data_IF_376769777861
#
_entry.id   IF_376769777861
#
_cell.length_a   1.000
_cell.length_b   1.000
_cell.length_c   1.000
_cell.angle_alpha   90.00
_cell.angle_beta   90.00
_cell.angle_gamma   90.00
#
_symmetry.space_group_name_H-M   'P 1'
#
loop_
_entity.id
_entity.type
_entity.pdbx_description
1 polymer ?
#
# COMPACT_ATOMS: atom_id res chain seq x y z
N UNK A 1 12.17 15.03 1.19
CA UNK A 1 13.29 14.63 2.08
C UNK A 1 12.23 14.01 3.08
N UNK A 2 11.68 14.30 3.63
CA UNK A 2 11.22 13.72 4.99
C UNK A 2 10.28 11.95 4.99
N UNK A 3 9.46 11.91 4.01
CA UNK A 3 8.73 10.81 3.42
C UNK A 3 10.06 9.49 3.26
N UNK A 4 11.15 10.07 2.99
CA UNK A 4 12.18 9.21 2.61
C UNK A 4 12.64 8.71 3.75
N UNK A 5 13.18 9.74 4.83
CA UNK A 5 13.38 9.13 5.78
C UNK A 5 12.79 8.24 7.10
N UNK A 6 11.30 8.15 6.98
CA UNK A 6 10.35 7.57 7.23
C UNK A 6 10.23 6.33 6.20
N UNK A 7 10.66 6.49 5.41
CA UNK A 7 10.26 4.87 5.18
C UNK A 7 11.76 4.36 5.43
N UNK A 8 13.02 4.67 5.77
CA UNK A 8 13.82 4.05 6.09
C UNK A 8 14.01 4.02 7.77
N UNK A 9 13.42 4.32 8.43
CA UNK A 9 13.12 4.48 9.92
C UNK A 9 12.21 3.14 10.04
N UNK A 10 12.93 2.39 11.35
CA UNK A 10 12.39 1.32 11.98
C UNK A 10 10.96 1.63 12.21
N UNK A 11 10.00 0.13 12.28
CA UNK A 11 8.67 0.31 13.01
C UNK A 11 9.21 1.20 13.69
N UNK A 12 9.76 0.37 15.02
CA UNK A 12 9.54 0.49 16.34
C UNK A 12 9.83 1.79 16.68
N UNK A 13 10.63 2.68 15.91
CA UNK A 13 11.43 3.92 15.80
C UNK A 13 10.79 5.21 15.76
N UNK A 14 9.36 4.63 14.71
CA UNK A 14 8.64 5.84 14.46
C UNK A 14 7.44 6.35 15.38
N UNK A 15 7.58 6.06 16.60
CA UNK A 15 6.95 6.48 17.60
C UNK A 15 5.64 6.56 17.31
N UNK A 16 4.52 7.30 17.00
CA UNK A 16 2.94 7.80 16.74
C UNK A 16 2.70 7.83 15.58
N UNK A 17 3.77 7.92 14.52
CA UNK A 17 3.78 8.11 13.09
C UNK A 17 3.38 6.70 12.57
N UNK A 18 2.47 7.24 11.73
CA UNK A 18 2.24 5.54 10.95
C UNK A 18 3.78 5.39 9.57
N UNK A 19 4.01 4.48 9.71
CA UNK A 19 4.60 3.91 8.33
C UNK A 19 4.21 4.92 7.18
N UNK A 20 5.28 4.42 5.96
CA UNK A 20 4.83 5.47 4.76
C UNK A 20 4.32 3.80 3.87
N UNK A 21 3.21 3.26 3.53
CA UNK A 21 3.25 2.94 2.82
C UNK A 21 2.96 2.63 1.42
N UNK A 22 4.41 2.86 1.10
CA UNK A 22 5.14 2.16 -0.25
C UNK A 22 6.39 1.16 -0.33
N UNK A 23 6.20 -0.03 -1.70
CA UNK A 23 6.71 -0.79 -1.37
C UNK A 23 7.58 -0.79 -3.01
N UNK A 24 8.49 -1.55 -3.61
CA UNK A 24 8.92 -2.13 -4.79
C UNK A 24 8.13 -3.42 -5.21
N UNK A 25 7.67 -3.86 -6.13
CA UNK A 25 7.84 -5.00 -6.83
C UNK A 25 8.93 -4.83 -8.00
N UNK A 26 9.67 -5.81 -7.51
CA UNK A 26 10.68 -6.51 -8.46
C UNK A 26 10.02 -7.06 -9.51
N UNK A 27 10.21 -6.94 -10.95
CA UNK A 27 8.98 -7.71 -11.77
C UNK A 27 9.96 -9.19 -12.15
N UNK A 28 11.21 -8.84 -12.08
CA UNK A 28 12.78 -9.98 -12.11
C UNK A 28 12.38 -10.87 -11.54
N UNK A 29 11.78 -10.60 -10.21
CA UNK A 29 12.12 -11.94 -9.57
C UNK A 29 11.06 -12.50 -9.07
N UNK A 30 9.63 -12.84 -9.59
CA UNK A 30 8.35 -13.91 -9.92
C UNK A 30 7.90 -13.26 -8.87
N UNK A 31 7.34 -12.02 -9.00
CA UNK A 31 6.10 -11.52 -8.13
C UNK A 31 5.23 -11.73 -8.08
N UNK A 32 4.29 -12.20 -7.29
CA UNK A 32 2.61 -12.89 -7.23
C UNK A 32 1.72 -11.68 -7.48
N UNK A 33 1.39 -11.59 -8.47
CA UNK A 33 0.65 -10.29 -8.92
C UNK A 33 -0.85 -10.59 -9.71
N UNK A 34 -2.07 -10.59 -9.31
CA UNK A 34 -3.08 -10.67 -9.74
C UNK A 34 -4.36 -9.54 -10.06
N UNK A 35 -5.34 -9.93 -10.33
CA UNK A 35 -5.99 -9.05 -10.65
C UNK A 35 -7.00 -9.03 -9.60
N UNK A 36 -7.27 -7.36 -9.35
CA UNK A 36 -7.97 -7.16 -8.00
C UNK A 36 -8.95 -8.14 -7.19
N UNK A 37 -10.02 -8.33 -8.39
CA UNK A 37 -11.14 -9.42 -8.22
C UNK A 37 -10.75 -11.00 -8.44
N UNK A 38 -9.45 -11.05 -8.53
CA UNK A 38 -8.80 -12.48 -8.71
C UNK A 38 -9.04 -13.02 -6.49
N UNK A 39 -8.42 -11.78 -5.76
CA UNK A 39 -9.20 -11.67 -4.45
C UNK A 39 -10.80 -11.57 -4.47
N UNK A 40 -11.63 -12.54 -3.64
CA UNK A 40 -13.23 -12.67 -3.55
C UNK A 40 -13.43 -11.78 -2.21
N UNK A 41 -14.75 -11.18 -1.97
CA UNK A 41 -14.82 -11.02 -0.62
C UNK A 41 -14.81 -11.21 0.68
N UNK A 42 -15.18 -13.21 0.21
CA UNK A 42 -14.97 -14.12 1.27
C UNK A 42 -13.69 -14.39 1.79
N UNK A 43 -12.33 -14.17 0.71
CA UNK A 43 -11.07 -14.19 0.87
C UNK A 43 -10.92 -13.08 1.35
N UNK A 44 -11.25 -11.74 1.30
CA UNK A 44 -10.71 -11.05 1.96
C UNK A 44 -11.21 -10.71 3.21
N UNK A 45 -12.26 -11.15 3.54
CA UNK A 45 -12.78 -11.26 5.17
C UNK A 45 -12.03 -12.16 5.81
N UNK A 46 -11.78 -13.34 5.47
CA UNK A 46 -10.92 -14.50 5.84
C UNK A 46 -9.42 -13.76 6.24
N UNK A 47 -9.19 -13.01 5.48
CA UNK A 47 -7.69 -12.27 5.39
C UNK A 47 -7.58 -11.07 6.04
N UNK A 48 -8.18 -10.54 6.52
CA UNK A 48 -8.97 -9.45 7.40
C UNK A 48 -8.19 -8.07 6.67
N UNK A 49 -8.72 -8.19 5.30
CA UNK A 49 -8.10 -6.96 4.49
C UNK A 49 -9.79 -6.67 4.29
N UNK A 50 -9.75 -5.17 5.10
CA UNK A 50 -10.71 -4.06 4.89
C UNK A 50 -10.71 -3.64 3.31
N UNK A 51 -11.67 -4.05 2.31
CA UNK A 51 -12.38 -3.91 0.65
C UNK A 51 -12.62 -2.77 0.75
N UNK A 52 -13.34 -1.98 1.58
CA UNK A 52 -13.64 -0.73 1.49
C UNK A 52 -12.86 0.64 1.40
N UNK A 53 -12.01 0.49 2.44
CA UNK A 53 -10.90 1.22 2.76
C UNK A 53 -9.89 0.93 1.79
N UNK A 54 -9.29 0.12 0.93
CA UNK A 54 -8.53 -0.18 -0.33
C UNK A 54 -9.25 0.70 -1.14
N UNK A 55 -10.19 0.45 -1.00
CA UNK A 55 -11.24 1.42 -2.65
C UNK A 55 -11.37 2.92 -2.32
N UNK A 56 -11.49 2.66 -1.31
CA UNK A 56 -11.70 4.87 -0.15
C UNK A 56 -9.97 5.30 -1.20
N UNK A 57 -9.10 4.73 -0.43
CA UNK A 57 -7.81 5.28 -0.26
C UNK A 57 -7.67 5.16 -2.24
N UNK A 58 -7.68 3.75 -2.96
CA UNK A 58 -7.57 4.18 -4.30
C UNK A 58 -8.21 5.16 -4.88
N UNK A 59 -9.04 5.59 -4.57
CA UNK A 59 -10.01 7.37 -5.05
C UNK A 59 -9.31 8.26 -4.67
N UNK A 60 -9.13 8.36 -3.37
CA UNK A 60 -7.82 9.57 -3.01
C UNK A 60 -6.66 9.30 -4.11
N UNK A 61 -6.09 8.61 -4.24
CA UNK A 61 -5.22 8.86 -4.73
C UNK A 61 -5.26 9.07 -6.34
N UNK A 62 -5.83 8.50 -6.97
CA UNK A 62 -6.49 8.87 -8.28
C UNK A 62 -6.90 10.51 -8.64
N UNK A 63 -7.36 11.02 -7.27
CA UNK A 63 -7.71 12.13 -7.47
C UNK A 63 -6.30 13.12 -6.94
N UNK A 64 -5.38 12.28 -6.66
CA UNK A 64 -4.07 13.72 -6.05
C UNK A 64 -3.15 12.98 -6.89
N UNK A 65 -3.03 13.45 -8.46
CA UNK A 65 -1.90 12.75 -9.25
C UNK A 65 -0.10 13.34 -8.80
N UNK A 66 -0.26 14.31 -8.19
CA UNK A 66 0.74 14.84 -7.38
C UNK A 66 1.97 14.12 -6.70
N UNK A 67 0.73 13.09 -5.90
CA UNK A 67 2.06 11.97 -5.31
C UNK A 67 2.35 10.99 -5.89
N UNK A 68 2.15 10.89 -7.36
CA UNK A 68 3.19 10.06 -8.18
C UNK A 68 4.87 10.40 -8.32
N UNK A 69 5.35 9.00 -7.18
CA UNK A 69 7.30 9.24 -7.30
C UNK A 69 7.25 9.42 -9.23
N UNK A 70 8.07 10.24 -9.48
CA UNK A 70 8.58 9.97 -11.36
C UNK A 70 9.65 9.67 -11.07
#
# INVERSE_FOLDING_TARGET
DTLRERLYTAKTDLGDNAAVPVKLVHINKCPVLAQANTLRPEDADRLGINRQHCLDNLKILRENPQLRVY
#
